data_IF_374406920214
#
_entry.id   IF_374406920214
#
_cell.length_a   1.000
_cell.length_b   1.000
_cell.length_c   1.000
_cell.angle_alpha   90.00
_cell.angle_beta   90.00
_cell.angle_gamma   90.00
#
_symmetry.space_group_name_H-M   'P 1'
#
loop_
_entity.id
_entity.type
_entity.pdbx_description
1 polymer ?
#
# COMPACT_ATOMS: atom_id res chain seq x y z
N UNK A 1 16.00 -10.49 17.39
CA UNK A 1 14.49 -10.28 17.55
C UNK A 1 13.80 -9.24 16.24
N UNK A 2 13.34 -10.64 15.41
CA UNK A 2 13.35 -9.88 13.85
C UNK A 2 14.27 -9.27 12.98
N UNK A 3 14.74 -9.39 12.14
CA UNK A 3 15.52 -8.95 10.84
C UNK A 3 14.65 -8.43 10.44
N UNK A 4 13.60 -8.17 10.46
CA UNK A 4 12.65 -7.49 9.33
C UNK A 4 12.97 -6.83 7.74
N UNK A 5 13.20 -7.59 7.09
CA UNK A 5 13.86 -7.42 5.67
C UNK A 5 13.13 -5.77 6.02
N UNK A 6 14.09 -4.64 4.76
CA UNK A 6 13.48 -3.66 4.51
C UNK A 6 12.55 -4.30 3.30
N UNK A 7 11.63 -4.03 3.54
CA UNK A 7 10.61 -5.13 2.13
C UNK A 7 11.09 -4.07 0.85
N UNK A 8 10.36 -4.82 0.02
CA UNK A 8 10.91 -4.03 -1.50
C UNK A 8 9.60 -2.91 -1.74
N UNK A 9 9.54 -2.77 -0.76
CA UNK A 9 7.90 -1.45 -1.36
C UNK A 9 8.61 -0.34 -1.96
N UNK A 10 7.66 0.19 -3.29
CA UNK A 10 8.11 1.02 -3.80
C UNK A 10 8.15 1.97 -3.17
N UNK A 11 9.22 2.99 -3.45
CA UNK A 11 9.58 4.49 -3.35
C UNK A 11 8.27 5.32 -2.68
N UNK A 12 8.14 5.94 -1.62
CA UNK A 12 7.33 7.12 -1.25
C UNK A 12 6.33 6.65 -0.03
N UNK A 13 5.31 7.01 0.41
CA UNK A 13 4.64 6.88 1.20
C UNK A 13 2.81 6.66 1.16
N UNK A 14 1.92 6.33 1.64
CA UNK A 14 0.71 5.83 1.28
C UNK A 14 0.05 7.59 1.54
N UNK A 15 -1.28 7.82 0.81
CA UNK A 15 -1.72 8.63 1.12
C UNK A 15 -2.36 8.59 2.19
N UNK A 16 -3.15 9.96 3.10
CA UNK A 16 -4.22 9.75 4.03
C UNK A 16 -5.26 8.77 3.86
N UNK A 17 -5.82 7.94 4.30
CA UNK A 17 -6.82 7.46 4.32
C UNK A 17 -7.84 8.29 4.20
N UNK A 18 -8.82 7.73 3.29
CA UNK A 18 -10.17 8.04 3.28
C UNK A 18 -10.87 6.78 3.31
N UNK A 19 -12.61 6.73 3.47
CA UNK A 19 -13.48 5.64 3.33
C UNK A 19 -13.61 5.04 2.05
N UNK A 20 -12.82 4.01 2.09
CA UNK A 20 -12.58 3.34 0.60
C UNK A 20 -13.78 1.93 1.03
N UNK A 21 -14.00 1.21 -0.62
CA UNK A 21 -14.62 0.03 -0.15
C UNK A 21 -13.58 -1.04 0.93
N UNK A 22 -14.40 -1.69 1.53
CA UNK A 22 -14.18 -3.02 2.39
C UNK A 22 -13.47 -4.12 1.53
N UNK A 23 -12.71 -3.52 0.51
CA UNK A 23 -12.07 -5.31 0.08
C UNK A 23 -10.59 -4.93 -0.16
N UNK A 24 -10.40 -6.43 -0.16
CA UNK A 24 -8.65 -6.43 -0.51
C UNK A 24 -8.25 -6.36 -1.60
N UNK A 25 -7.94 -5.58 -2.38
CA UNK A 25 -7.41 -5.38 -3.86
C UNK A 25 -5.72 -5.63 -4.10
N UNK A 26 -5.41 -5.25 -3.14
CA UNK A 26 -3.86 -6.18 -2.88
C UNK A 26 -3.44 -6.42 -1.78
N UNK A 27 -2.52 -7.05 -1.33
CA UNK A 27 -1.96 -7.64 0.26
C UNK A 27 -0.22 -7.09 0.34
N UNK A 28 0.21 -6.86 -0.92
CA UNK A 28 1.52 -6.00 -1.05
C UNK A 28 2.28 -4.84 -2.20
N UNK A 29 2.71 -4.06 -2.14
CA UNK A 29 3.11 -3.05 -2.88
C UNK A 29 3.38 -3.47 -4.37
N UNK A 30 3.77 -5.32 -4.39
CA UNK A 30 4.30 -5.99 -5.65
C UNK A 30 2.99 -6.37 -6.27
N UNK A 31 1.90 -6.20 -5.62
CA UNK A 31 0.57 -6.27 -6.10
C UNK A 31 -0.16 -5.47 -7.16
N UNK A 32 0.60 -4.52 -6.77
CA UNK A 32 -0.04 -2.92 -7.61
C UNK A 32 1.18 -2.76 -9.06
N UNK A 33 0.33 -2.07 -9.89
CA UNK A 33 1.13 -2.03 -10.75
C UNK A 33 2.12 -0.70 -10.78
N UNK A 34 3.02 -0.62 -11.43
CA UNK A 34 4.14 0.54 -11.82
C UNK A 34 4.73 0.84 -10.11
N UNK A 35 4.21 1.99 -10.22
CA UNK A 35 4.72 2.67 -8.69
C UNK A 35 3.53 3.07 -7.42
N UNK A 36 2.72 2.17 -7.73
CA UNK A 36 1.60 2.26 -6.85
C UNK A 36 1.88 1.67 -5.78
N UNK A 37 1.50 1.64 -4.45
CA UNK A 37 1.98 1.06 -3.07
C UNK A 37 0.19 0.76 -2.67
N UNK A 38 0.54 -0.64 -2.19
CA UNK A 38 -0.41 -1.25 -1.42
C UNK A 38 -1.24 -0.70 -0.26
N UNK A 39 -2.23 0.35 -0.35
CA UNK A 39 -2.27 1.21 0.88
C UNK A 39 -3.84 0.83 1.50
N UNK A 40 -4.06 1.04 3.02
CA UNK A 40 -5.17 1.17 3.55
C UNK A 40 -6.12 1.87 3.15
N UNK A 41 -7.28 1.87 2.79
CA UNK A 41 -8.13 2.91 2.80
C UNK A 41 -9.11 3.09 3.68
N UNK A 42 -8.98 3.16 4.61
CA UNK A 42 -9.89 3.18 5.68
C UNK A 42 -10.76 2.15 5.96
N UNK A 43 -10.62 0.55 5.33
CA UNK A 43 -11.47 -0.15 5.82
C UNK A 43 -10.66 -1.42 4.61
N UNK A 44 -10.56 -1.71 3.77
CA UNK A 44 -9.19 -2.42 3.16
C UNK A 44 -8.17 -2.00 2.98
N UNK A 45 -7.54 -2.86 1.70
CA UNK A 45 -6.28 -2.01 0.97
C UNK A 45 -6.87 -1.94 -0.72
N UNK A 46 -6.12 -1.13 -0.86
CA UNK A 46 -5.70 -0.58 -2.51
C UNK A 46 -5.12 -0.32 -2.75
N UNK A 47 -4.83 -0.16 -4.19
CA UNK A 47 -3.21 0.65 -5.01
C UNK A 47 -3.26 2.19 -4.97
N UNK A 48 -2.96 2.74 -4.48
CA UNK A 48 -2.78 4.08 -4.36
C UNK A 48 -1.51 4.54 -4.68
N UNK A 49 -1.67 5.97 -5.32
CA UNK A 49 -0.05 6.69 -5.70
C UNK A 49 0.43 7.36 -4.72
N UNK A 50 1.93 6.92 -4.69
CA UNK A 50 2.59 7.64 -3.23
C UNK A 50 2.57 8.91 -3.54
N UNK A 51 2.30 9.32 -2.26
CA UNK A 51 3.26 10.60 -1.63
C UNK A 51 4.93 10.51 -1.61
N UNK A 52 5.41 11.99 -2.01
CA UNK A 52 6.73 12.06 -1.83
C UNK A 52 7.19 12.28 0.30
#
# INVERSE_FOLDING_TARGET
MSNFEVDSDKPGVCPEPDIGLCWEACSSDHDCPGAQKCCYNGCGHDCQQPNN
#
